data_IF_159964645961
#
_entry.id   IF_159964645961
#
_cell.length_a   1.000
_cell.length_b   1.000
_cell.length_c   1.000
_cell.angle_alpha   90.00
_cell.angle_beta   90.00
_cell.angle_gamma   90.00
#
_symmetry.space_group_name_H-M   'P 1'
#
loop_
_entity.id
_entity.type
_entity.pdbx_description
1 polymer ?
#
# COMPACT_ATOMS: atom_id res chain seq x y z
N UNK A 1 -0.89 14.03 13.67
CA UNK A 1 -1.22 13.00 13.19
C UNK A 1 -0.06 12.48 11.61
N UNK A 2 0.87 11.67 11.94
CA UNK A 2 1.70 11.69 10.91
C UNK A 2 1.05 10.49 9.92
N UNK A 3 1.30 11.77 8.61
CA UNK A 3 1.04 10.68 7.29
C UNK A 3 2.58 9.59 7.10
N UNK A 4 2.40 8.77 7.02
CA UNK A 4 3.07 7.72 6.97
C UNK A 4 3.84 7.92 5.63
N UNK A 5 5.04 8.17 5.07
CA UNK A 5 4.95 8.55 3.55
C UNK A 5 5.63 6.99 3.59
N UNK A 6 5.12 6.29 1.95
CA UNK A 6 5.31 5.19 1.08
C UNK A 6 7.09 4.75 1.14
N UNK A 7 7.61 3.75 1.99
CA UNK A 7 8.84 3.03 1.56
C UNK A 7 9.50 3.59 -0.01
N UNK A 8 11.02 3.54 0.26
CA UNK A 8 11.49 4.20 -1.21
C UNK A 8 11.36 3.33 -2.18
N UNK A 9 10.96 1.97 -1.88
CA UNK A 9 11.19 1.00 -2.86
C UNK A 9 9.84 0.92 -3.72
N UNK A 10 8.45 1.72 -3.16
CA UNK A 10 7.17 1.81 -3.70
C UNK A 10 7.36 2.98 -4.63
N UNK A 11 7.68 4.06 -3.91
CA UNK A 11 7.99 5.27 -4.46
C UNK A 11 8.86 5.32 -5.94
N UNK A 12 10.02 4.38 -5.82
CA UNK A 12 10.89 4.04 -7.02
C UNK A 12 9.53 3.21 -8.18
N UNK A 13 8.92 2.04 -7.76
CA UNK A 13 8.35 1.24 -8.67
C UNK A 13 6.87 2.42 -9.12
N UNK A 14 6.27 2.95 -8.33
CA UNK A 14 5.31 4.23 -9.12
C UNK A 14 5.79 4.83 -9.77
N UNK A 15 7.66 5.79 -9.24
CA UNK A 15 8.31 6.25 -10.27
C UNK A 15 8.53 5.57 -11.91
N UNK A 16 8.60 4.62 -11.60
CA UNK A 16 9.29 3.43 -12.66
C UNK A 16 8.41 3.01 -13.82
N UNK A 17 6.94 3.75 -13.19
CA UNK A 17 5.82 3.75 -14.31
C UNK A 17 5.98 5.13 -15.31
N UNK A 18 5.33 5.13 -17.07
CA UNK A 18 6.51 5.94 -17.45
C UNK A 18 5.47 7.56 -17.10
N UNK A 19 6.34 8.75 -16.95
CA UNK A 19 5.31 9.83 -16.81
C UNK A 19 3.87 10.41 -16.56
N UNK A 20 3.26 9.62 -17.80
CA UNK A 20 1.12 9.73 -17.99
C UNK A 20 1.22 8.36 -16.76
N UNK A 21 1.75 7.43 -16.52
CA UNK A 21 0.54 6.37 -15.99
C UNK A 21 0.90 6.50 -14.10
N UNK A 22 1.65 6.96 -13.92
CA UNK A 22 2.41 7.20 -12.25
C UNK A 22 1.04 7.32 -11.79
N UNK A 23 0.21 8.31 -11.99
CA UNK A 23 -0.58 8.76 -11.54
C UNK A 23 -1.89 8.19 -11.26
N UNK A 24 -1.93 7.34 -12.00
CA UNK A 24 -2.86 6.27 -12.11
C UNK A 24 -2.60 5.03 -11.23
N UNK A 25 -1.16 4.63 -11.19
CA UNK A 25 -0.67 3.39 -10.10
C UNK A 25 -1.20 3.76 -9.07
N UNK A 26 -0.57 5.13 -8.93
CA UNK A 26 -0.81 5.58 -7.44
C UNK A 26 -2.04 5.80 -6.74
N UNK A 27 -3.21 6.48 -7.91
CA UNK A 27 -4.09 6.06 -7.42
C UNK A 27 -5.13 4.77 -7.34
N UNK A 28 -4.57 4.44 -8.14
CA UNK A 28 -4.97 2.38 -7.85
C UNK A 28 -4.40 2.24 -6.62
N UNK A 29 -3.23 2.19 -6.14
CA UNK A 29 -3.05 1.67 -4.60
C UNK A 29 -3.46 2.55 -3.57
N UNK A 30 -3.98 3.94 -3.84
CA UNK A 30 -4.45 4.73 -2.97
C UNK A 30 -6.00 4.00 -2.38
N UNK A 31 -6.68 3.86 -3.57
CA UNK A 31 -7.87 3.42 -3.13
C UNK A 31 -8.01 1.59 -2.93
N UNK A 32 -6.79 1.23 -3.08
CA UNK A 32 -6.44 0.06 -2.42
C UNK A 32 -6.36 -0.29 -0.74
N UNK A 33 -5.26 0.52 -0.55
CA UNK A 33 -5.19 0.71 0.82
C UNK A 33 -5.96 1.86 1.64
N UNK A 34 -7.07 2.47 1.07
CA UNK A 34 -8.70 3.30 1.66
C UNK A 34 -9.75 1.88 1.63
N UNK A 35 -9.39 0.94 0.76
CA UNK A 35 -10.53 -0.21 1.00
C UNK A 35 -10.21 -0.83 1.73
N UNK A 36 -8.62 -1.40 2.17
CA UNK A 36 -8.34 -2.37 2.91
C UNK A 36 -8.38 -1.45 4.19
N UNK A 37 -8.39 -0.43 4.53
CA UNK A 37 -8.30 0.43 5.99
C UNK A 37 -9.85 0.15 6.51
N UNK A 38 -10.72 0.55 5.45
CA UNK A 38 -12.06 0.29 5.61
C UNK A 38 -12.61 -1.03 6.19
N UNK A 39 -11.94 -2.10 5.90
CA UNK A 39 -12.45 -3.21 5.89
C UNK A 39 -11.94 -4.12 7.09
N UNK A 40 -10.42 -3.95 7.28
CA UNK A 40 -9.61 -4.73 7.53
C UNK A 40 -8.83 -3.90 8.78
N UNK A 41 -9.04 -2.27 9.03
CA UNK A 41 -8.89 -2.05 10.49
C UNK A 41 -9.24 -2.84 11.67
N UNK A 42 -8.16 -2.89 12.94
CA UNK A 42 -8.35 -3.84 14.13
C UNK A 42 -8.15 -5.07 13.79
N UNK A 43 -7.89 -5.77 12.72
CA UNK A 43 -8.12 -7.48 12.29
C UNK A 43 -6.15 -7.30 12.42
N UNK A 44 -5.83 -8.69 12.43
CA UNK A 44 -4.24 -8.94 12.86
C UNK A 44 -3.53 -8.94 11.42
N UNK A 45 -2.27 -8.47 11.70
CA UNK A 45 -1.43 -8.72 10.67
C UNK A 45 -1.50 -9.95 9.98
N UNK A 46 -1.16 -11.08 10.52
CA UNK A 46 -1.04 -12.33 10.08
C UNK A 46 -2.50 -12.72 8.57
N UNK A 47 -3.69 -11.89 9.07
CA UNK A 47 -4.83 -12.40 8.37
C UNK A 47 -5.01 -10.69 7.06
N UNK A 48 -4.00 -10.00 7.23
CA UNK A 48 -4.52 -8.66 6.62
C UNK A 48 -2.53 -8.87 5.02
N UNK A 49 -1.70 -9.58 6.10
CA UNK A 49 -0.88 -9.63 4.82
C UNK A 49 -0.95 -10.47 3.63
N UNK A 50 -1.50 -11.58 3.21
CA UNK A 50 -1.43 -12.31 2.27
C UNK A 50 -2.84 -11.51 1.14
N UNK A 51 -3.86 -10.91 1.84
CA UNK A 51 -5.17 -10.17 1.08
C UNK A 51 -4.38 -8.79 0.65
N UNK A 52 -2.99 -8.15 1.15
CA UNK A 52 -2.61 -7.10 0.93
C UNK A 52 -1.44 -7.68 -0.55
N UNK A 53 -0.64 -8.55 -0.15
CA UNK A 53 0.39 -9.08 -1.29
C UNK A 53 -0.75 -9.27 -2.68
N UNK A 54 -1.99 -10.16 -2.51
CA UNK A 54 -3.20 -10.30 -3.72
C UNK A 54 -3.28 -9.03 -4.18
N UNK A 55 -3.93 -8.35 -3.33
CA UNK A 55 -4.29 -7.18 -4.46
C UNK A 55 -3.09 -6.34 -4.74
N UNK A 56 -2.02 -5.85 -3.77
CA UNK A 56 -0.46 -5.34 -4.81
C UNK A 56 -0.12 -5.65 -5.94
N UNK A 57 -0.03 -7.44 -6.13
CA UNK A 57 0.70 -8.10 -7.44
C UNK A 57 -0.55 -7.58 -8.27
N UNK A 58 -2.00 -7.87 -7.97
CA UNK A 58 -2.77 -7.36 -9.38
C UNK A 58 -2.60 -5.94 -10.07
N UNK A 59 -2.18 -5.07 -9.38
CA UNK A 59 -1.79 -3.52 -9.60
C UNK A 59 -0.65 -3.64 -10.61
N UNK A 60 0.43 -4.83 -9.93
CA UNK A 60 1.53 -5.32 -10.97
C UNK A 60 3.17 -3.93 -10.13
N UNK A 61 2.81 -4.30 -8.85
CA UNK A 61 4.18 -3.79 -8.42
C UNK A 61 4.51 -5.35 -7.73
N UNK A 62 6.02 -5.16 -7.19
CA UNK A 62 6.44 -6.45 -6.22
C UNK A 62 6.73 -5.47 -4.86
N UNK A 63 6.64 -6.20 -3.94
CA UNK A 63 6.94 -6.01 -3.01
C UNK A 63 7.19 -7.02 -1.79
N UNK A 64 8.14 -6.79 -1.05
CA UNK A 64 9.23 -7.72 -0.08
C UNK A 64 8.29 -8.01 1.47
N UNK A 65 8.65 -8.88 1.63
CA UNK A 65 7.64 -9.73 2.73
C UNK A 65 7.73 -8.83 3.82
N UNK A 66 8.98 -7.52 4.48
CA UNK A 66 9.09 -6.94 5.70
C UNK A 66 8.37 -5.70 5.15
N UNK A 67 8.28 -5.03 4.27
CA UNK A 67 6.98 -3.93 3.24
C UNK A 67 5.95 -4.36 3.88
N UNK A 68 5.35 -5.64 3.24
CA UNK A 68 3.99 -6.31 3.27
C UNK A 68 3.11 -6.24 4.69
N UNK A 69 4.29 -6.66 5.58
CA UNK A 69 4.33 -6.36 7.05
C UNK A 69 4.15 -5.04 7.56
N UNK A 70 5.15 -4.33 7.32
CA UNK A 70 5.20 -2.99 7.76
C UNK A 70 3.88 -2.46 7.17
N UNK A 71 3.25 -2.07 6.32
CA UNK A 71 1.92 -1.92 5.57
C UNK A 71 0.72 -2.62 6.40
N UNK A 72 0.72 -3.96 6.46
CA UNK A 72 0.23 -4.81 6.86
C UNK A 72 -0.63 -4.03 8.47
N UNK A 73 0.65 -4.06 9.37
CA UNK A 73 0.16 -3.39 10.14
C UNK A 73 0.28 -2.02 10.36
N UNK A 74 0.50 -1.14 9.74
CA UNK A 74 -0.45 0.24 9.21
C UNK A 74 -2.08 -0.04 9.08
N UNK A 75 -2.62 -1.09 8.39
CA UNK A 75 -3.88 -1.40 8.23
C UNK A 75 -4.31 -1.50 9.43
N UNK A 76 -3.84 -2.57 9.90
CA UNK A 76 -4.00 -3.01 11.60
C UNK A 76 -4.65 -1.66 12.52
N UNK A 77 -3.19 -1.28 12.44
CA UNK A 77 -3.21 0.08 13.09
C UNK A 77 -4.93 1.10 13.08
N UNK A 78 -5.13 1.10 11.84
CA UNK A 78 -6.02 2.40 10.82
C UNK A 78 -5.13 3.25 10.51
N UNK A 79 -3.83 3.22 10.54
CA UNK A 79 -2.91 4.61 10.20
C UNK A 79 -3.40 4.83 8.85
N UNK A 80 -3.92 6.02 8.05
CA UNK A 80 -3.85 6.47 7.12
C UNK A 80 -2.55 6.71 6.46
N UNK A 81 -2.45 5.71 4.87
CA UNK A 81 -1.26 5.60 4.47
C UNK A 81 -1.64 6.50 3.32
N UNK A 82 -0.62 7.74 3.00
CA UNK A 82 -0.89 8.55 1.68
C UNK A 82 0.17 8.75 1.40
N UNK A 83 -0.25 8.32 -0.41
CA UNK A 83 0.56 8.88 -0.91
C UNK A 83 1.10 10.44 -1.07
N UNK A 84 2.02 11.40 -1.08
CA UNK A 84 1.97 12.34 -1.54
C UNK A 84 3.07 11.99 -2.76
N UNK A 85 2.77 12.24 -3.90
CA UNK A 85 3.05 13.17 -5.23
C UNK A 85 3.39 14.39 -4.90
#
# INVERSE_FOLDING_TARGET
>A
MEGFKFSGNFEREVNRAVQGGVKKVAAEYQRMFDGMLRTYKGRPVSTIKPILRRNWQKIGGDITDPELTTYAQHISDGTKIQMKM
#
